data_IF_305776919984
#
_entry.id   IF_305776919984
#
_cell.length_a   1.000
_cell.length_b   1.000
_cell.length_c   1.000
_cell.angle_alpha   90.00
_cell.angle_beta   90.00
_cell.angle_gamma   90.00
#
_symmetry.space_group_name_H-M   'P 1'
#
loop_
_entity.id
_entity.type
_entity.pdbx_description
1 polymer ?
#
# COMPACT_ATOMS: atom_id res chain seq x y z
N UNK A 1 -0.54 -9.18 -26.67
CA UNK A 1 -0.58 -9.66 -25.21
C UNK A 1 -1.04 -8.68 -24.58
N UNK A 2 -2.79 -9.07 -24.98
CA UNK A 2 -3.58 -7.90 -23.85
C UNK A 2 -3.74 -8.36 -22.24
N UNK A 3 -3.79 -6.75 -21.64
CA UNK A 3 -3.84 -7.19 -20.35
C UNK A 3 -4.80 -7.28 -19.73
N UNK A 4 -4.57 -9.16 -18.95
CA UNK A 4 -6.04 -9.91 -18.96
C UNK A 4 -6.47 -8.84 -17.40
N UNK A 5 -7.67 -8.66 -17.88
CA UNK A 5 -9.31 -8.55 -16.64
C UNK A 5 -8.73 -7.95 -15.29
N UNK A 6 -8.02 -7.52 -14.97
CA UNK A 6 -7.59 -6.63 -13.45
C UNK A 6 -8.46 -5.59 -14.04
N UNK A 7 -10.24 -5.60 -13.25
CA UNK A 7 -10.74 -4.46 -12.78
C UNK A 7 -10.39 -3.22 -12.63
N UNK A 8 -9.98 -2.40 -13.13
CA UNK A 8 -9.68 -0.92 -12.40
C UNK A 8 -10.69 -0.40 -11.63
N UNK A 9 -10.80 -0.84 -10.19
CA UNK A 9 -12.08 -0.52 -9.31
C UNK A 9 -11.40 0.82 -8.62
N UNK A 10 -12.19 1.79 -8.65
CA UNK A 10 -11.98 3.32 -8.29
C UNK A 10 -13.19 3.16 -6.83
N UNK A 11 -12.54 2.89 -5.27
CA UNK A 11 -13.15 3.50 -4.24
C UNK A 11 -12.57 4.55 -3.45
N UNK A 12 -13.79 5.59 -3.16
CA UNK A 12 -14.14 6.72 -1.96
C UNK A 12 -14.47 6.74 -1.06
N UNK A 13 -13.54 6.55 0.16
CA UNK A 13 -14.35 6.57 1.55
C UNK A 13 -14.55 5.19 1.90
N UNK A 14 -14.14 4.00 1.27
CA UNK A 14 -15.22 2.90 1.52
C UNK A 14 -14.18 1.94 1.53
N UNK A 15 -13.30 1.81 2.53
CA UNK A 15 -11.63 0.69 2.47
C UNK A 15 -12.68 -0.48 2.25
N UNK A 16 -13.68 -1.03 3.59
CA UNK A 16 -14.06 -2.69 3.35
C UNK A 16 -14.48 -3.14 1.70
N UNK A 17 -14.86 -2.10 1.05
CA UNK A 17 -15.60 -3.17 -0.08
C UNK A 17 -13.84 -2.81 -1.23
N UNK A 18 -13.11 -2.08 -0.66
CA UNK A 18 -11.74 -1.96 -0.99
C UNK A 18 -10.90 -3.31 -0.88
N UNK A 19 -10.47 -3.70 0.58
CA UNK A 19 -10.37 -4.76 1.16
C UNK A 19 -10.40 -6.13 1.22
N UNK A 20 -11.90 -6.40 0.82
CA UNK A 20 -12.59 -7.05 0.07
C UNK A 20 -12.24 -7.36 -1.17
N UNK A 21 -12.44 -6.97 -2.06
CA UNK A 21 -12.21 -7.03 -3.67
C UNK A 21 -10.74 -6.96 -3.73
N UNK A 22 -9.60 -6.69 -2.83
CA UNK A 22 -8.22 -6.79 -3.26
C UNK A 22 -8.18 -8.22 -2.68
N UNK A 23 -8.34 -8.45 -1.31
CA UNK A 23 -8.34 -9.54 -0.80
C UNK A 23 -8.99 -11.34 -1.46
N UNK A 24 -9.81 -10.75 -2.59
CA UNK A 24 -10.78 -11.82 -3.13
C UNK A 24 -9.83 -12.30 -4.31
N UNK A 25 -8.33 -11.59 -4.85
CA UNK A 25 -7.89 -11.72 -6.03
C UNK A 25 -6.85 -12.42 -5.28
N UNK A 26 -6.03 -13.58 -6.36
CA UNK A 26 -4.77 -14.12 -6.54
C UNK A 26 -3.49 -13.32 -6.03
N UNK A 27 -3.67 -13.50 -4.97
CA UNK A 27 -2.35 -12.10 -4.33
C UNK A 27 -1.10 -13.06 -5.00
N UNK A 28 0.32 -11.99 -5.23
CA UNK A 28 1.76 -12.67 -5.39
C UNK A 28 1.99 -12.97 -3.94
N UNK A 29 2.80 -13.49 -4.24
CA UNK A 29 4.17 -14.51 -2.99
C UNK A 29 5.51 -14.14 -3.64
N UNK A 30 6.47 -13.23 -2.96
CA UNK A 30 5.88 -11.91 -1.81
C UNK A 30 4.54 -11.34 -2.37
N UNK A 31 3.63 -10.28 -1.89
CA UNK A 31 3.06 -9.16 -2.03
C UNK A 31 3.69 -7.95 -1.94
N UNK A 32 3.79 -7.05 -3.07
CA UNK A 32 4.84 -6.17 -3.08
C UNK A 32 3.87 -4.96 -2.57
N UNK A 33 3.74 -3.62 -1.80
CA UNK A 33 3.17 -2.94 -1.56
C UNK A 33 3.76 -1.39 -1.26
N UNK A 34 3.25 -0.50 -2.34
CA UNK A 34 4.56 0.67 -2.34
C UNK A 34 3.51 1.67 -2.12
N UNK A 35 3.65 2.11 -0.90
CA UNK A 35 3.26 3.42 -0.42
C UNK A 35 3.58 4.62 0.07
N UNK A 36 3.02 5.69 0.14
CA UNK A 36 3.58 7.17 0.29
C UNK A 36 3.67 7.77 0.95
N UNK A 37 3.66 7.07 2.26
CA UNK A 37 4.18 7.70 3.82
C UNK A 37 3.08 7.91 4.52
N UNK A 38 1.94 7.81 4.16
CA UNK A 38 0.78 8.49 4.95
C UNK A 38 -0.13 7.09 5.47
N UNK A 39 -0.73 7.53 6.83
CA UNK A 39 -0.93 6.32 7.82
C UNK A 39 -2.06 5.41 6.95
N UNK A 40 -2.73 6.29 6.10
CA UNK A 40 -4.09 5.71 5.52
C UNK A 40 -3.59 4.34 4.60
N UNK A 41 -2.68 4.83 3.85
CA UNK A 41 -2.01 3.49 2.89
C UNK A 41 -1.55 2.55 3.40
N UNK A 42 -0.60 3.05 4.83
CA UNK A 42 -0.19 1.61 5.81
C UNK A 42 -1.42 0.93 6.40
N UNK A 43 -2.68 1.80 6.84
CA UNK A 43 -3.81 0.56 7.95
C UNK A 43 -4.22 0.16 6.69
N UNK A 44 -4.32 0.20 5.39
CA UNK A 44 -4.85 -0.64 4.35
C UNK A 44 -4.02 -1.72 4.07
N UNK A 45 -2.48 -1.41 4.11
CA UNK A 45 -1.65 -2.98 3.93
C UNK A 45 -1.51 -3.57 5.00
N UNK A 46 -1.62 -3.40 5.87
CA UNK A 46 -2.20 -4.53 6.90
C UNK A 46 -3.05 -5.29 7.12
N UNK A 47 -4.38 -5.05 6.72
CA UNK A 47 -5.21 -5.47 6.02
C UNK A 47 -5.15 -6.31 4.70
N UNK A 48 -4.02 -6.71 4.08
CA UNK A 48 -3.83 -7.08 2.56
C UNK A 48 -3.04 -8.47 2.98
N UNK A 49 -3.87 -9.80 2.33
CA UNK A 49 -2.88 -10.36 2.78
C UNK A 49 -2.19 -10.82 3.93
N UNK A 50 -1.42 -12.08 3.97
CA UNK A 50 -0.52 -12.69 4.92
C UNK A 50 0.51 -11.38 5.45
N UNK A 51 1.11 -11.07 6.70
CA UNK A 51 1.95 -9.96 7.11
C UNK A 51 3.20 -11.07 6.54
N UNK A 52 3.55 -12.22 6.65
CA UNK A 52 4.81 -12.99 6.41
C UNK A 52 5.22 -12.70 4.72
N UNK A 53 3.88 -12.89 3.85
CA UNK A 53 4.00 -12.59 2.49
C UNK A 53 4.07 -11.44 1.88
N UNK A 54 3.82 -9.81 2.72
CA UNK A 54 4.27 -9.03 2.44
C UNK A 54 5.47 -8.21 2.73
N UNK A 55 5.65 -7.38 1.41
CA UNK A 55 6.72 -6.18 1.71
C UNK A 55 6.61 -4.74 1.44
N UNK A 56 6.45 -4.33 2.21
CA UNK A 56 5.70 -2.71 2.26
C UNK A 56 7.20 -2.16 2.41
N UNK A 57 7.30 -1.14 1.02
CA UNK A 57 7.91 -0.04 0.41
C UNK A 57 7.15 0.95 0.38
N UNK A 58 8.34 2.48 1.34
CA UNK A 58 7.83 3.67 0.81
C UNK A 58 8.38 4.24 -0.46
N UNK A 59 7.59 4.51 -1.25
CA UNK A 59 7.55 5.73 -2.21
C UNK A 59 8.84 6.86 -2.37
N UNK A 60 10.21 6.65 -2.32
CA UNK A 60 10.73 7.59 -2.67
C UNK A 60 10.49 8.90 -2.84
N UNK A 61 9.60 8.58 -4.40
CA UNK A 61 9.96 9.89 -5.06
C UNK A 61 8.56 10.97 -3.97
N UNK A 62 7.42 10.36 -3.02
CA UNK A 62 6.97 11.32 -2.21
C UNK A 62 7.39 11.66 -1.40
N UNK A 63 9.01 11.14 -0.49
CA UNK A 63 9.47 11.80 0.37
C UNK A 63 9.94 13.32 -0.20
N UNK A 64 10.07 13.52 -1.69
CA UNK A 64 11.10 14.57 -1.95
C UNK A 64 10.24 16.28 -2.01
N UNK A 65 8.69 16.08 -1.95
CA UNK A 65 7.75 16.88 -1.93
C UNK A 65 7.08 17.21 0.01
N UNK A 66 7.61 16.02 0.39
CA UNK A 66 6.64 16.30 2.21
C UNK A 66 7.41 17.68 2.76
N UNK A 67 6.47 17.97 3.19
CA UNK A 67 7.29 19.15 4.26
C UNK A 67 7.90 17.94 5.72
N UNK A 68 9.03 19.06 6.16
CA UNK A 68 9.70 18.24 7.40
C UNK A 68 8.88 17.82 8.52
N UNK A 69 8.16 18.59 8.85
CA UNK A 69 7.15 18.18 10.09
C UNK A 69 6.51 16.63 9.76
N UNK A 70 5.87 16.25 8.67
CA UNK A 70 5.71 14.85 8.09
C UNK A 70 6.76 13.74 8.16
N UNK A 71 7.87 14.04 7.81
CA UNK A 71 8.93 13.28 7.60
C UNK A 71 9.19 12.63 9.06
N UNK A 72 8.82 13.26 10.21
CA UNK A 72 9.32 12.56 11.66
C UNK A 72 8.03 11.51 12.05
N UNK A 73 6.97 11.66 11.29
CA UNK A 73 6.06 10.47 11.40
C UNK A 73 6.20 9.32 10.24
N UNK A 74 7.22 9.41 9.48
CA UNK A 74 7.73 8.22 8.64
C UNK A 74 9.16 7.41 9.03
N UNK A 75 9.44 7.63 10.37
CA UNK A 75 10.45 7.28 10.88
C UNK A 75 10.68 5.57 11.12
N UNK A 76 9.63 5.17 10.41
CA UNK A 76 9.16 3.51 10.70
C UNK A 76 10.38 2.31 9.26
N UNK A 77 10.52 3.73 8.27
CA UNK A 77 11.71 3.25 7.25
C UNK A 77 12.76 4.25 7.10
N UNK A 78 13.41 4.97 7.88
CA UNK A 78 13.98 5.56 8.06
C UNK A 78 15.34 5.11 9.51
N UNK A 79 14.93 4.07 10.27
CA UNK A 79 15.94 3.61 10.93
C UNK A 79 15.75 2.03 10.61
N UNK A 80 17.18 1.81 10.51
CA UNK A 80 17.11 0.16 10.30
C UNK A 80 16.88 -0.67 11.38
#
# INVERSE_FOLDING_TARGET
MSFHQLGVAAFFQDNSALLDLVNSQVLAKPLICLGDGHDGIWNLFREIGEKQERIEILDWYHLTHIPHPQLSHNTKFLNP
#
